data_IF_901146851860
#
_entry.id   IF_901146851860
#
_cell.length_a   1.000
_cell.length_b   1.000
_cell.length_c   1.000
_cell.angle_alpha   90.00
_cell.angle_beta   90.00
_cell.angle_gamma   90.00
#
_symmetry.space_group_name_H-M   'P 1'
#
loop_
_entity.id
_entity.type
_entity.pdbx_description
1 polymer ?
#
# COMPACT_ATOMS: atom_id res chain seq x y z
N UNK A 1 -38.72 -11.89 -45.05
CA UNK A 1 -37.12 -12.35 -44.25
C UNK A 1 -36.86 -11.50 -43.43
N UNK A 2 -37.22 -11.72 -41.62
CA UNK A 2 -37.09 -10.97 -40.39
C UNK A 2 -35.62 -11.22 -39.85
N UNK A 3 -34.71 -10.23 -39.64
CA UNK A 3 -33.96 -10.42 -38.78
C UNK A 3 -33.94 -10.52 -37.30
N UNK A 4 -32.99 -11.21 -36.57
CA UNK A 4 -33.04 -11.84 -35.36
C UNK A 4 -32.49 -10.14 -34.65
N UNK A 5 -33.28 -9.65 -33.48
CA UNK A 5 -32.81 -8.49 -32.58
C UNK A 5 -31.59 -9.42 -31.72
N UNK A 6 -30.28 -9.03 -31.49
CA UNK A 6 -29.37 -9.31 -30.98
C UNK A 6 -30.20 -8.27 -29.97
N UNK A 7 -30.55 -9.14 -28.85
CA UNK A 7 -30.37 -7.96 -26.87
C UNK A 7 -28.66 -8.54 -26.22
N UNK A 8 -28.32 -7.30 -26.97
CA UNK A 8 -26.96 -6.98 -25.64
C UNK A 8 -27.12 -7.01 -24.62
N UNK A 9 -27.10 -7.93 -23.29
CA UNK A 9 -26.85 -7.83 -21.74
C UNK A 9 -25.93 -7.37 -21.64
N UNK A 10 -26.08 -6.52 -21.03
CA UNK A 10 -25.26 -5.54 -20.16
C UNK A 10 -25.07 -6.19 -18.85
N UNK A 11 -23.94 -7.17 -18.53
CA UNK A 11 -22.87 -7.38 -17.17
C UNK A 11 -22.61 -6.40 -17.11
N UNK A 12 -23.20 -5.84 -15.57
CA UNK A 12 -22.79 -5.11 -14.36
C UNK A 12 -21.94 -6.07 -13.44
N UNK A 13 -20.62 -6.19 -14.14
CA UNK A 13 -19.75 -6.33 -13.33
C UNK A 13 -19.93 -5.73 -11.45
N UNK A 14 -20.75 -6.15 -10.27
CA UNK A 14 -20.61 -5.43 -9.17
C UNK A 14 -19.00 -6.07 -8.86
N UNK A 15 -18.30 -5.08 -8.40
CA UNK A 15 -16.99 -5.04 -7.61
C UNK A 15 -17.47 -4.83 -6.53
N UNK A 16 -17.59 -6.23 -5.86
CA UNK A 16 -17.61 -6.44 -4.29
C UNK A 16 -16.61 -6.03 -3.68
N UNK A 17 -16.56 -4.46 -2.86
CA UNK A 17 -16.01 -3.85 -1.99
C UNK A 17 -15.26 -4.69 -0.75
N UNK A 18 -13.84 -4.81 -0.64
CA UNK A 18 -13.32 -5.97 0.06
C UNK A 18 -13.12 -4.82 1.52
N UNK A 19 -13.78 -5.62 2.27
CA UNK A 19 -13.92 -4.66 3.94
C UNK A 19 -12.23 -4.65 4.45
N UNK A 20 -11.94 -3.52 4.51
CA UNK A 20 -10.57 -3.00 4.93
C UNK A 20 -10.92 -3.55 6.77
N UNK A 21 -10.09 -4.45 7.31
CA UNK A 21 -10.57 -4.52 8.34
C UNK A 21 -9.88 -3.17 9.34
N UNK A 22 -10.83 -2.73 10.14
CA UNK A 22 -10.55 -1.58 10.90
C UNK A 22 -10.41 -2.11 12.39
N UNK A 23 -9.05 -2.27 12.66
CA UNK A 23 -8.41 -2.92 13.88
C UNK A 23 -8.88 -2.08 14.79
N UNK A 24 -10.23 -2.86 15.46
CA UNK A 24 -10.75 -2.08 17.05
C UNK A 24 -10.12 -2.66 17.88
N UNK A 25 -8.97 -2.18 18.57
CA UNK A 25 -8.33 -1.92 19.78
C UNK A 25 -9.40 -2.10 20.78
N UNK A 26 -9.86 -3.56 20.93
CA UNK A 26 -10.57 -3.81 22.09
C UNK A 26 -9.87 -3.49 23.98
N UNK A 27 -10.51 -2.71 24.11
CA UNK A 27 -9.74 -2.31 26.03
C UNK A 27 -10.22 -3.46 26.23
N UNK A 28 -9.24 -4.36 27.23
CA UNK A 28 -9.68 -5.19 28.51
C UNK A 28 -9.39 -4.38 29.67
N UNK A 29 -10.86 -3.89 30.06
CA UNK A 29 -11.17 -3.28 31.35
C UNK A 29 -10.31 -4.93 32.13
N UNK A 30 -9.72 -4.50 33.13
CA UNK A 30 -9.71 -5.36 34.05
C UNK A 30 -9.71 -4.60 35.37
N UNK A 31 -10.62 -4.75 36.10
CA UNK A 31 -11.18 -4.34 37.58
C UNK A 31 -10.24 -5.33 38.10
N UNK A 32 -9.59 -4.01 38.95
CA UNK A 32 -8.89 -4.89 40.26
C UNK A 32 -8.47 -3.46 41.75
N UNK A 33 -9.15 -3.72 42.22
CA UNK A 33 -9.17 -2.99 43.49
C UNK A 33 -8.44 -3.11 44.06
N UNK A 34 -7.48 -1.89 44.60
CA UNK A 34 -6.94 -1.72 45.94
C UNK A 34 -5.90 -1.29 45.72
N UNK A 35 -5.66 0.48 46.90
CA UNK A 35 -4.83 0.83 47.28
C UNK A 35 -3.68 2.29 46.49
N UNK A 36 -4.42 3.48 46.72
CA UNK A 36 -3.89 4.27 47.02
C UNK A 36 -2.12 4.14 46.83
N UNK A 37 -1.92 4.97 45.34
CA UNK A 37 -0.70 5.59 44.89
C UNK A 37 -0.68 6.11 44.09
N UNK A 38 -1.02 7.48 44.00
CA UNK A 38 -1.04 8.35 43.18
C UNK A 38 0.36 8.80 42.36
N UNK A 39 0.79 7.73 41.37
CA UNK A 39 1.62 7.91 40.34
C UNK A 39 1.11 8.74 38.79
N UNK A 40 1.00 9.43 39.07
CA UNK A 40 1.05 10.42 37.84
C UNK A 40 2.19 10.00 36.78
N UNK A 41 1.50 8.78 36.00
CA UNK A 41 2.27 8.47 34.88
C UNK A 41 1.38 9.15 33.67
N UNK A 42 2.63 10.42 33.09
CA UNK A 42 2.31 11.13 32.17
C UNK A 42 2.82 10.17 30.84
N UNK A 43 1.60 9.53 30.34
CA UNK A 43 1.81 8.86 28.64
C UNK A 43 2.44 9.93 27.83
N UNK A 44 3.23 9.77 28.05
CA UNK A 44 4.12 10.81 26.82
C UNK A 44 3.33 10.42 25.61
N UNK A 45 2.09 10.99 24.72
CA UNK A 45 1.34 10.00 23.27
C UNK A 45 2.47 10.87 22.45
N UNK A 46 4.02 11.08 22.06
CA UNK A 46 4.71 11.14 21.09
C UNK A 46 4.25 9.92 20.15
N UNK A 47 3.61 10.27 18.91
CA UNK A 47 3.26 9.58 18.01
C UNK A 47 4.40 8.56 17.24
N UNK A 48 4.39 7.71 17.30
CA UNK A 48 5.02 6.12 17.33
C UNK A 48 5.22 6.49 15.51
N UNK A 49 6.80 6.31 15.50
CA UNK A 49 6.91 6.52 13.82
C UNK A 49 6.61 5.48 13.26
N UNK A 50 5.56 5.67 12.58
CA UNK A 50 4.78 4.51 11.80
C UNK A 50 6.09 3.99 10.62
N UNK A 51 6.87 3.00 10.53
CA UNK A 51 7.64 2.39 9.87
C UNK A 51 7.21 2.09 8.45
N UNK A 52 7.55 2.47 7.23
CA UNK A 52 7.02 1.73 6.23
C UNK A 52 7.79 1.51 5.82
N UNK A 53 7.72 0.22 4.86
CA UNK A 53 8.55 -0.33 3.55
C UNK A 53 8.55 0.22 2.34
N UNK A 54 9.22 0.72 1.73
CA UNK A 54 8.92 1.02 0.29
C UNK A 54 8.95 -0.45 -0.76
N UNK A 55 7.98 0.27 -1.59
CA UNK A 55 7.22 -0.95 -2.43
C UNK A 55 5.85 -1.99 -1.71
N UNK A 56 6.40 -1.90 0.22
CA UNK A 56 4.75 -2.61 0.42
C UNK A 56 3.62 -1.47 0.73
N UNK A 57 2.93 -1.73 -0.18
CA UNK A 57 1.84 -0.98 0.00
C UNK A 57 0.45 -1.40 0.67
N UNK A 58 0.56 -2.88 0.83
CA UNK A 58 -0.38 -3.42 1.59
C UNK A 58 -0.13 -3.85 3.02
N UNK A 59 1.40 -3.78 3.34
CA UNK A 59 2.19 -3.43 4.76
C UNK A 59 1.92 -5.49 4.97
N UNK A 60 1.79 -6.50 4.10
CA UNK A 60 2.07 -8.01 4.62
C UNK A 60 3.90 -8.26 4.35
N UNK A 61 4.64 -7.34 5.15
CA UNK A 61 6.11 -7.12 5.01
C UNK A 61 6.97 -8.08 3.78
N UNK A 62 6.07 -8.22 2.44
CA UNK A 62 6.73 -8.44 1.40
C UNK A 62 6.59 -7.88 0.39
N UNK A 63 7.16 -7.52 -0.33
CA UNK A 63 7.20 -6.71 -1.55
C UNK A 63 6.79 -7.57 -2.85
N UNK A 64 5.96 -7.80 -3.59
CA UNK A 64 5.18 -8.84 -4.45
C UNK A 64 4.63 -7.93 -5.22
N UNK A 65 3.57 -8.90 -6.30
CA UNK A 65 2.89 -8.28 -7.51
C UNK A 65 1.57 -7.38 -7.13
N UNK A 66 0.97 -7.79 -5.90
CA UNK A 66 -0.07 -7.50 -5.22
C UNK A 66 0.31 -5.69 -5.18
N UNK A 67 1.63 -5.28 -4.04
CA UNK A 67 2.16 -3.90 -4.25
C UNK A 67 2.34 -3.44 -5.80
N UNK A 68 3.19 -4.08 -6.80
CA UNK A 68 2.84 -3.42 -7.50
C UNK A 68 1.45 -3.29 -8.35
N UNK A 69 0.60 -3.77 -8.30
CA UNK A 69 -0.95 -3.91 -8.96
C UNK A 69 -1.37 -2.35 -8.08
N UNK A 70 -1.12 -2.48 -7.41
CA UNK A 70 -1.42 -1.53 -5.94
C UNK A 70 -0.98 0.17 -6.96
N UNK A 71 0.35 0.03 -7.30
CA UNK A 71 0.98 1.76 -7.83
C UNK A 71 0.78 1.72 -8.73
N UNK A 72 0.71 1.08 -10.17
CA UNK A 72 0.05 1.18 -11.33
C UNK A 72 -1.38 1.48 -11.22
N UNK A 73 -2.33 0.96 -9.77
CA UNK A 73 -3.31 1.63 -10.16
C UNK A 73 -3.60 2.95 -9.56
N UNK A 74 -2.60 3.07 -8.62
CA UNK A 74 -2.85 4.65 -8.23
C UNK A 74 -2.30 5.74 -8.67
N UNK A 75 -1.21 5.42 -9.67
CA UNK A 75 -0.84 5.80 -11.06
C UNK A 75 -1.74 6.10 -12.16
N UNK A 76 -2.91 5.55 -12.42
CA UNK A 76 -3.64 5.24 -13.44
C UNK A 76 -4.95 6.16 -13.12
N UNK A 77 -4.94 6.02 -11.52
CA UNK A 77 -6.13 7.17 -11.33
C UNK A 77 -5.49 8.71 -10.80
N UNK A 78 -4.73 8.53 -10.70
CA UNK A 78 -3.74 9.93 -10.72
C UNK A 78 -3.79 10.73 -11.86
N UNK A 79 -3.49 9.97 -13.03
CA UNK A 79 -2.94 10.15 -14.32
C UNK A 79 -5.00 10.89 -15.13
N UNK A 80 -5.71 9.57 -14.78
CA UNK A 80 -7.22 10.18 -14.85
C UNK A 80 -7.42 11.52 -14.62
N UNK A 81 -7.22 12.42 -13.31
CA UNK A 81 -7.87 12.82 -12.77
C UNK A 81 -8.43 12.95 -11.41
N UNK A 82 -8.61 11.19 -10.83
CA UNK A 82 -9.56 10.44 -10.06
C UNK A 82 -8.86 11.05 -8.46
N UNK A 83 -8.86 10.32 -7.64
CA UNK A 83 -8.58 10.47 -6.24
C UNK A 83 -8.38 9.11 -5.90
N UNK A 84 -6.80 8.92 -5.02
CA UNK A 84 -6.44 7.45 -5.33
C UNK A 84 -7.22 6.51 -4.54
N UNK A 85 -7.99 7.23 -3.87
CA UNK A 85 -9.24 6.57 -2.88
C UNK A 85 -10.49 7.15 -3.01
N UNK A 86 -11.52 6.22 -3.15
CA UNK A 86 -12.63 6.70 -3.14
C UNK A 86 -13.31 7.60 -1.85
N UNK A 87 -12.96 7.27 -0.70
CA UNK A 87 -13.56 7.61 0.46
C UNK A 87 -12.43 8.21 1.39
N UNK A 88 -11.39 8.48 0.61
CA UNK A 88 -10.04 9.29 1.97
C UNK A 88 -9.43 9.79 1.11
N UNK A 89 -8.01 10.77 1.88
CA UNK A 89 -6.55 10.80 1.59
C UNK A 89 -6.12 9.85 1.93
N UNK A 90 -4.43 9.55 1.31
CA UNK A 90 -3.62 8.51 1.42
C UNK A 90 -3.16 8.95 2.71
N UNK A 91 -2.51 8.33 4.03
CA UNK A 91 -1.69 8.72 4.95
C UNK A 91 -0.31 9.08 3.94
N UNK A 92 0.17 9.69 4.82
CA UNK A 92 1.59 9.93 4.66
C UNK A 92 2.42 8.62 4.47
N UNK A 93 2.26 7.90 5.51
CA UNK A 93 3.14 6.17 4.72
C UNK A 93 2.54 5.61 3.64
N UNK A 94 1.36 5.41 3.43
CA UNK A 94 0.89 5.38 1.89
C UNK A 94 1.36 5.86 0.47
N UNK A 95 1.60 7.04 0.63
CA UNK A 95 2.28 7.66 -0.20
C UNK A 95 3.28 7.68 -0.34
N UNK A 96 4.30 7.48 0.70
CA UNK A 96 5.86 7.11 1.13
C UNK A 96 5.95 5.32 0.27
N UNK A 97 5.06 4.78 1.01
CA UNK A 97 4.84 3.43 0.20
C UNK A 97 5.23 3.09 -1.62
N UNK A 98 4.55 4.25 -1.67
CA UNK A 98 4.18 3.83 -3.55
C UNK A 98 5.14 4.91 -4.24
N UNK A 99 5.47 5.81 -3.56
CA UNK A 99 6.82 7.21 -4.25
C UNK A 99 7.57 6.51 -3.99
N UNK A 100 8.54 5.24 -4.98
CA UNK A 100 9.73 4.43 -4.52
C UNK A 100 10.96 5.33 -4.75
N UNK A 101 10.67 6.21 -5.44
CA UNK A 101 12.26 6.73 -5.84
C UNK A 101 11.86 8.53 -4.85
N UNK A 102 10.53 9.02 -4.68
CA UNK A 102 10.87 9.62 -3.55
C UNK A 102 10.81 10.94 -4.38
N UNK A 103 10.33 11.53 -5.69
CA UNK A 103 10.03 12.32 -6.43
C UNK A 103 8.91 13.17 -5.93
N UNK A 104 8.15 12.25 -4.93
CA UNK A 104 6.65 13.21 -4.90
C UNK A 104 5.51 13.05 -5.51
N UNK A 105 5.83 11.98 -6.46
CA UNK A 105 4.45 11.36 -7.41
C UNK A 105 4.47 10.31 -7.47
N UNK A 106 3.42 9.61 -7.48
CA UNK A 106 2.86 8.36 -7.60
C UNK A 106 3.18 7.95 -9.12
N UNK A 107 3.83 7.72 -9.91
CA UNK A 107 3.96 7.09 -11.63
C UNK A 107 4.37 5.90 -11.55
N UNK A 108 4.55 5.71 -13.20
CA UNK A 108 4.59 4.47 -13.25
C UNK A 108 6.32 3.83 -13.25
N UNK A 109 7.11 4.77 -13.28
CA UNK A 109 8.61 4.33 -12.73
C UNK A 109 8.72 3.98 -11.41
N UNK A 110 7.58 4.19 -10.21
CA UNK A 110 7.78 3.64 -9.02
C UNK A 110 7.07 2.36 -9.06
N UNK A 111 6.36 1.83 -9.87
CA UNK A 111 5.84 0.51 -10.45
C UNK A 111 6.93 -0.39 -11.00
N UNK A 112 7.92 0.53 -11.91
CA UNK A 112 8.73 -0.13 -12.40
C UNK A 112 9.76 -0.79 -11.63
N UNK A 113 10.22 -0.17 -10.48
CA UNK A 113 10.84 -0.44 -9.34
C UNK A 113 10.24 -1.76 -8.99
N UNK A 114 9.50 -1.59 -8.49
CA UNK A 114 8.63 -3.16 -7.95
C UNK A 114 8.71 -4.33 -9.01
N UNK A 115 8.16 -3.77 -9.81
CA UNK A 115 8.43 -5.16 -10.74
C UNK A 115 9.42 -5.91 -10.99
N UNK A 116 10.59 -4.78 -11.09
CA UNK A 116 12.25 -4.97 -11.03
C UNK A 116 12.95 -5.80 -10.11
N UNK A 117 12.34 -5.40 -8.84
CA UNK A 117 12.60 -5.81 -7.34
C UNK A 117 12.00 -7.53 -7.66
N UNK A 118 10.61 -7.64 -7.88
CA UNK A 118 10.22 -8.89 -7.95
C UNK A 118 10.38 -9.86 -9.49
N UNK A 119 10.71 -9.09 -10.15
CA UNK A 119 11.60 -10.28 -11.15
C UNK A 119 12.80 -10.67 -11.32
N UNK A 120 13.67 -10.12 -9.96
CA UNK A 120 14.93 -10.49 -9.65
C UNK A 120 14.57 -11.48 -8.34
N UNK A 121 13.89 -11.44 -7.41
CA UNK A 121 13.73 -12.21 -6.78
C UNK A 121 13.06 -13.84 -7.13
N UNK A 122 12.00 -13.52 -8.42
CA UNK A 122 11.59 -15.05 -9.26
C UNK A 122 12.82 -16.05 -9.72
N UNK A 123 13.46 -15.07 -10.14
CA UNK A 123 15.03 -15.81 -10.67
C UNK A 123 16.33 -15.83 -9.81
N UNK A 124 15.74 -16.09 -8.59
CA UNK A 124 16.96 -16.04 -7.45
C UNK A 124 17.58 -15.43 -6.66
N UNK A 125 17.73 -14.16 -7.39
CA UNK A 125 18.98 -12.91 -6.80
C UNK A 125 17.51 -12.42 -5.87
N UNK A 126 18.82 -11.94 -4.61
CA UNK A 126 18.66 -11.22 -3.57
C UNK A 126 18.41 -9.69 -3.65
N UNK A 127 17.42 -8.84 -3.93
CA UNK A 127 17.05 -7.67 -3.58
C UNK A 127 17.29 -7.38 -1.86
N UNK A 128 18.34 -6.64 -1.80
CA UNK A 128 18.07 -6.17 -0.23
C UNK A 128 17.00 -5.30 0.21
N UNK A 129 17.09 -4.20 -0.64
CA UNK A 129 15.85 -2.86 -0.64
C UNK A 129 15.35 -2.02 -1.78
N UNK A 130 13.99 -1.92 -1.96
CA UNK A 130 13.95 -0.39 -3.10
C UNK A 130 14.46 0.76 -2.40
N UNK A 131 15.32 0.80 -1.41
CA UNK A 131 15.70 1.81 -1.19
C UNK A 131 17.47 2.00 -1.71
N UNK A 132 18.00 0.85 -1.99
CA UNK A 132 19.36 0.85 -2.95
C UNK A 132 18.86 0.43 -4.84
N UNK A 133 17.60 0.99 -4.89
CA UNK A 133 17.70 1.15 -6.34
C UNK A 133 18.07 2.40 -7.53
N UNK A 134 19.34 2.11 -8.01
CA UNK A 134 19.89 2.86 -8.83
C UNK A 134 18.92 3.18 -9.89
N UNK A 135 18.23 4.58 -9.65
CA UNK A 135 17.73 5.40 -10.60
C UNK A 135 18.00 5.76 -11.93
N UNK A 136 19.34 6.02 -12.01
CA UNK A 136 20.31 6.53 -13.11
C UNK A 136 20.60 5.52 -14.21
N UNK A 137 20.77 4.17 -13.70
CA UNK A 137 20.81 3.08 -14.23
C UNK A 137 20.05 1.92 -14.41
N UNK A 138 18.70 2.04 -13.84
CA UNK A 138 17.89 1.18 -13.74
C UNK A 138 18.23 0.38 -12.92
N UNK A 139 18.74 -0.15 -11.69
CA UNK A 139 18.91 -1.38 -11.58
C UNK A 139 18.78 -1.39 -10.21
N UNK A 140 19.00 -2.66 -9.68
CA UNK A 140 18.65 -2.83 -8.33
C UNK A 140 20.17 -3.61 -7.53
N UNK A 141 20.62 -3.47 -6.73
CA UNK A 141 22.04 -4.01 -6.13
C UNK A 141 21.62 -5.42 -5.83
N UNK A 142 21.84 -6.92 -5.83
CA UNK A 142 22.01 -7.93 -5.22
C UNK A 142 22.49 -8.27 -4.55
N UNK A 143 22.94 -8.61 -3.25
CA UNK A 143 23.64 -8.86 -2.53
C UNK A 143 24.18 -10.37 -2.82
#
# INVERSE_FOLDING_TARGET
TTLPTTTTESSTTEWKTIPIPTGTTAAASVNTTTENVTTTTTVSTAPVPVRYIKGDVDRNASIDSTDLFLILYASARIGAGYPILTDGTLSDWEIKSMDVNGDGTIAADDAYAVLLYCGLKSVGKHPTSLDDFDWENNTIYTG
#
